data_IF_016290220880
#
_entry.id   IF_016290220880
#
_cell.length_a   1.000
_cell.length_b   1.000
_cell.length_c   1.000
_cell.angle_alpha   90.00
_cell.angle_beta   90.00
_cell.angle_gamma   90.00
#
_symmetry.space_group_name_H-M   'P 1'
#
loop_
_entity.id
_entity.type
_entity.pdbx_description
1 polymer ?
#
# COMPACT_ATOMS: atom_id res chain seq x y z
N UNK A 1 0.87 -12.93 5.03
CA UNK A 1 1.20 -13.28 3.59
C UNK A 1 1.15 -15.20 3.20
N UNK A 2 2.30 -15.48 3.81
CA UNK A 2 2.50 -16.73 3.14
C UNK A 2 1.68 -17.96 4.00
N UNK A 3 1.27 -17.67 5.25
CA UNK A 3 0.08 -18.19 5.80
C UNK A 3 -1.16 -18.17 4.96
N UNK A 4 -1.12 -17.11 4.43
CA UNK A 4 -2.35 -16.86 3.89
C UNK A 4 -2.56 -17.69 2.54
N UNK A 5 -1.05 -17.90 1.66
CA UNK A 5 -0.78 -18.22 0.11
C UNK A 5 -0.74 -19.88 0.77
N UNK A 6 -0.57 -20.45 1.89
CA UNK A 6 -0.82 -21.57 2.39
C UNK A 6 -2.07 -22.59 2.51
N UNK A 7 -2.87 -21.25 3.09
CA UNK A 7 -4.56 -21.86 2.66
C UNK A 7 -5.28 -22.04 1.65
N UNK A 8 -4.81 -21.36 0.45
CA UNK A 8 -5.30 -21.84 -0.87
C UNK A 8 -4.17 -22.39 -1.86
N UNK A 9 -3.05 -22.96 -1.45
CA UNK A 9 -1.83 -22.82 -2.49
C UNK A 9 -1.15 -24.61 -1.56
N UNK A 10 -0.29 -25.28 -2.48
CA UNK A 10 0.08 -26.09 -1.49
C UNK A 10 1.80 -25.55 -1.63
N UNK A 11 2.65 -26.07 -0.12
CA UNK A 11 4.03 -25.56 -0.03
C UNK A 11 4.93 -25.36 -0.93
N UNK A 12 4.65 -25.99 -2.11
CA UNK A 12 5.94 -25.75 -3.04
C UNK A 12 5.37 -25.00 -3.89
N UNK A 13 3.94 -24.50 -4.39
CA UNK A 13 3.79 -23.31 -5.10
C UNK A 13 3.81 -21.87 -3.91
N UNK A 14 3.73 -22.31 -2.84
CA UNK A 14 3.86 -21.16 -2.13
C UNK A 14 5.31 -21.13 -1.77
N UNK A 15 5.78 -21.36 -1.96
CA UNK A 15 7.60 -21.59 -2.25
C UNK A 15 8.21 -20.37 -3.26
N UNK A 16 7.58 -20.99 -4.33
CA UNK A 16 8.21 -20.07 -5.95
C UNK A 16 7.61 -18.84 -5.84
N UNK A 17 6.25 -19.02 -4.92
CA UNK A 17 5.41 -17.35 -4.78
C UNK A 17 6.27 -16.84 -3.95
N UNK A 18 6.38 -17.12 -2.93
CA UNK A 18 7.41 -16.27 -1.99
C UNK A 18 8.67 -15.56 -2.68
N UNK A 19 9.36 -16.90 -3.48
CA UNK A 19 10.69 -16.27 -4.18
C UNK A 19 10.12 -15.08 -4.94
N UNK A 20 9.15 -15.70 -6.26
CA UNK A 20 9.25 -14.68 -7.05
C UNK A 20 8.65 -13.66 -6.28
N UNK A 21 8.12 -13.18 -5.41
CA UNK A 21 7.78 -11.70 -4.76
C UNK A 21 9.12 -11.33 -4.25
N UNK A 22 10.13 -11.74 -3.73
CA UNK A 22 11.27 -11.29 -3.13
C UNK A 22 11.78 -10.80 -4.30
N UNK A 23 12.58 -11.85 -5.54
CA UNK A 23 13.46 -11.77 -6.17
C UNK A 23 13.03 -10.72 -7.64
N UNK A 24 11.86 -11.17 -7.56
CA UNK A 24 11.67 -10.27 -9.23
C UNK A 24 10.18 -9.04 -8.85
N UNK A 25 9.27 -9.03 -7.95
CA UNK A 25 8.42 -8.23 -7.54
C UNK A 25 8.44 -7.14 -7.31
N UNK A 26 9.49 -7.52 -5.79
CA UNK A 26 9.41 -6.65 -5.03
C UNK A 26 11.45 -6.77 -4.50
N UNK A 27 12.04 -6.67 -5.51
CA UNK A 27 13.10 -6.64 -5.36
C UNK A 27 14.26 -5.83 -4.13
N UNK A 28 14.39 -6.30 -2.93
CA UNK A 28 15.32 -5.98 -1.87
C UNK A 28 14.49 -4.97 -1.14
N UNK A 29 13.44 -5.45 -0.54
CA UNK A 29 11.85 -4.94 0.10
C UNK A 29 11.69 -5.95 1.66
N UNK A 30 13.09 -6.90 1.55
CA UNK A 30 13.05 -8.23 2.63
C UNK A 30 14.38 -8.50 3.09
N UNK A 31 15.26 -7.31 2.63
CA UNK A 31 16.96 -7.95 2.55
C UNK A 31 17.39 -6.73 3.70
N UNK A 32 17.99 -7.17 4.84
CA UNK A 32 18.89 -6.10 5.54
C UNK A 32 18.21 -5.44 5.88
N UNK A 33 18.17 -3.48 5.47
CA UNK A 33 17.49 -2.59 5.32
C UNK A 33 16.93 -2.03 4.97
N UNK A 34 16.16 -3.16 4.15
CA UNK A 34 14.88 -2.72 3.40
C UNK A 34 15.49 -1.24 2.39
N UNK A 35 16.34 -1.29 1.59
CA UNK A 35 16.48 0.17 1.10
C UNK A 35 15.59 0.37 0.09
N UNK A 36 14.73 -0.62 -0.86
CA UNK A 36 13.90 -0.67 -1.80
C UNK A 36 12.64 0.18 -1.14
N UNK A 37 12.21 -0.74 -0.16
CA UNK A 37 11.12 -0.16 0.38
C UNK A 37 10.85 1.30 0.99
N UNK A 38 12.11 1.42 1.54
CA UNK A 38 12.83 3.23 2.33
C UNK A 38 12.53 4.09 1.50
N UNK A 39 13.01 3.96 -0.60
CA UNK A 39 12.69 4.71 -1.44
C UNK A 39 10.83 4.53 -1.70
N UNK A 40 10.30 3.47 -2.07
CA UNK A 40 8.80 3.33 -2.19
C UNK A 40 8.19 3.94 -1.23
N UNK A 41 8.50 3.96 0.10
CA UNK A 41 7.89 4.82 1.45
C UNK A 41 7.83 6.07 1.25
N UNK A 42 9.50 6.75 0.58
CA UNK A 42 9.01 8.26 0.70
C UNK A 42 8.64 8.43 -0.62
N UNK A 43 8.78 7.52 -1.88
CA UNK A 43 7.88 8.02 -2.92
C UNK A 43 6.31 7.85 -2.67
N UNK A 44 5.62 6.99 -1.64
CA UNK A 44 4.84 6.83 -1.35
C UNK A 44 4.08 8.30 -0.40
N UNK A 45 5.06 8.87 0.16
CA UNK A 45 4.85 10.39 1.03
C UNK A 45 4.91 11.21 0.49
N UNK A 46 5.72 11.57 -0.74
CA UNK A 46 5.24 12.35 -2.39
C UNK A 46 4.37 12.52 -2.80
N UNK A 47 3.95 11.61 -2.95
CA UNK A 47 2.92 11.11 -3.79
C UNK A 47 1.41 11.54 -3.10
N UNK A 48 1.10 11.29 -1.92
CA UNK A 48 0.08 11.88 -0.90
C UNK A 48 0.20 13.50 -0.66
N UNK A 49 1.91 14.13 -0.75
CA UNK A 49 1.44 15.30 -0.47
C UNK A 49 1.19 16.04 -1.72
N UNK A 50 1.47 15.52 -3.09
CA UNK A 50 1.22 15.88 -4.21
C UNK A 50 -0.24 15.97 -4.62
N UNK A 51 -0.74 15.09 -4.36
CA UNK A 51 -2.19 14.66 -4.24
C UNK A 51 -3.41 15.11 -3.47
N UNK A 52 -3.06 15.29 -2.07
CA UNK A 52 -3.93 16.13 -0.99
C UNK A 52 -2.37 16.90 0.01
N UNK A 53 -2.41 17.39 -0.59
CA UNK A 53 -1.33 18.71 0.12
C UNK A 53 -1.73 18.70 1.52
N UNK A 54 -3.05 19.50 1.73
CA UNK A 54 -3.59 19.95 2.75
C UNK A 54 -3.38 18.66 3.76
N UNK A 55 -4.06 17.80 3.48
CA UNK A 55 -4.13 16.41 4.50
C UNK A 55 -2.72 15.91 4.84
N UNK A 56 -2.19 16.05 3.73
CA UNK A 56 -0.25 15.70 4.19
C UNK A 56 0.29 16.39 5.47
N UNK A 57 0.04 17.68 5.29
CA UNK A 57 0.43 19.25 6.25
C UNK A 57 -0.36 18.78 7.32
N UNK A 58 -1.67 18.17 7.13
CA UNK A 58 -2.57 17.98 8.56
C UNK A 58 -1.93 17.19 9.22
N UNK A 59 -1.36 15.53 8.47
CA UNK A 59 -1.03 14.80 9.13
C UNK A 59 0.33 14.54 9.34
N UNK A 60 1.47 15.75 8.85
CA UNK A 60 3.22 16.51 9.59
C UNK A 60 2.64 16.75 11.04
N UNK A 61 1.41 17.86 10.70
CA UNK A 61 1.32 18.57 12.25
C UNK A 61 0.90 18.17 13.41
N UNK A 62 0.10 16.61 13.25
CA UNK A 62 -0.06 16.02 14.30
C UNK A 62 1.21 14.78 14.38
N UNK A 63 2.55 14.71 13.93
CA UNK A 63 3.53 13.86 13.91
C UNK A 63 3.05 12.20 13.47
N UNK A 64 1.92 12.38 12.19
CA UNK A 64 1.44 11.08 12.23
C UNK A 64 2.84 10.10 11.79
N UNK A 65 2.88 9.06 11.83
CA UNK A 65 3.88 8.10 11.71
C UNK A 65 3.26 7.25 10.44
N UNK A 66 3.40 8.25 9.07
CA UNK A 66 2.97 7.54 8.20
C UNK A 66 4.32 7.19 7.35
N UNK A 67 5.33 7.19 7.63
CA UNK A 67 6.35 6.05 7.22
C UNK A 67 6.22 4.53 7.51
N UNK A 68 5.85 4.38 8.88
CA UNK A 68 5.61 3.14 9.77
C UNK A 68 3.87 2.46 9.07
N UNK A 69 3.13 3.05 8.66
CA UNK A 69 2.15 2.69 8.30
C UNK A 69 2.44 2.33 6.74
N UNK A 70 3.16 3.28 5.84
CA UNK A 70 3.40 2.56 4.82
C UNK A 70 4.06 1.32 4.44
N UNK A 71 5.51 1.41 5.07
CA UNK A 71 6.14 0.05 5.46
C UNK A 71 5.28 -1.09 5.98
N UNK A 72 4.59 -0.82 6.96
CA UNK A 72 3.20 -2.39 7.20
C UNK A 72 2.51 -2.55 5.97
N UNK A 73 1.91 -1.78 5.59
CA UNK A 73 1.09 -2.03 4.20
C UNK A 73 1.38 -2.67 2.89
N UNK A 74 2.67 -1.81 3.08
CA UNK A 74 3.70 -2.86 1.54
C UNK A 74 4.77 -3.88 2.02
N UNK A 75 5.00 -4.32 2.81
CA UNK A 75 5.45 -5.84 3.46
C UNK A 75 4.52 -6.23 3.41
N UNK A 76 3.35 -6.18 3.62
CA UNK A 76 2.26 -7.39 3.49
C UNK A 76 1.62 -7.32 3.12
N UNK A 77 1.47 -6.54 2.01
CA UNK A 77 0.82 -6.78 0.75
C UNK A 77 -0.83 -6.55 1.26
N UNK A 78 -0.83 -5.40 1.92
CA UNK A 78 -2.18 -5.01 2.88
C UNK A 78 -2.49 -6.96 3.42
N UNK A 79 -2.04 -7.18 4.10
CA UNK A 79 -2.49 -8.76 4.15
C UNK A 79 -2.32 -8.73 5.91
N UNK A 80 -1.93 -7.43 6.63
CA UNK A 80 -1.95 -6.93 8.08
C UNK A 80 -2.54 -5.75 8.40
N UNK A 81 -3.77 -5.48 7.33
CA UNK A 81 -4.68 -4.65 8.07
C UNK A 81 -5.88 -5.24 8.05
N UNK A 82 -7.13 -4.30 8.94
CA UNK A 82 -8.49 -4.79 8.88
C UNK A 82 -9.36 -5.08 7.53
N UNK A 83 -8.64 -4.57 6.11
CA UNK A 83 -9.26 -5.07 5.01
C UNK A 83 -10.52 -6.26 5.13
N UNK A 84 -11.34 -6.59 4.57
CA UNK A 84 -12.06 -7.83 4.23
C UNK A 84 -11.23 -8.68 3.56
N UNK A 85 -10.93 -9.59 3.70
CA UNK A 85 -9.96 -10.82 3.34
C UNK A 85 -10.53 -10.86 1.35
N UNK A 86 -11.88 -10.99 0.78
CA UNK A 86 -12.29 -11.01 -0.23
C UNK A 86 -11.52 -9.69 -1.26
N UNK A 87 -11.80 -8.77 -0.20
CA UNK A 87 -10.89 -7.22 -0.71
C UNK A 87 -9.57 -7.58 -0.64
N UNK A 88 -8.82 -7.99 0.36
CA UNK A 88 -7.55 -8.09 0.18
C UNK A 88 -6.77 -8.90 -1.05
N UNK A 89 -7.64 -9.98 -1.42
CA UNK A 89 -7.49 -10.97 -2.14
C UNK A 89 -7.28 -10.75 -3.89
N UNK A 90 -8.58 -9.70 -3.80
CA UNK A 90 -8.65 -8.44 -5.21
C UNK A 90 -7.32 -7.80 -5.13
N UNK A 91 -6.28 -7.37 -4.18
CA UNK A 91 -5.69 -6.52 -4.16
C UNK A 91 -4.55 -7.48 -4.56
N UNK A 92 -4.50 -8.29 -4.26
CA UNK A 92 -3.54 -9.31 -4.72
C UNK A 92 -3.08 -10.09 -6.12
N UNK A 93 -4.53 -10.00 -6.88
CA UNK A 93 -4.64 -10.98 -8.22
C UNK A 93 -3.95 -9.03 -8.87
N UNK A 94 -4.62 -7.78 -8.20
CA UNK A 94 -4.24 -6.93 -9.08
C UNK A 94 -2.47 -6.22 -9.22
N UNK A 95 -2.19 -6.88 -7.90
CA UNK A 95 -0.93 -6.66 -8.06
C UNK A 95 0.48 -7.50 -8.68
N UNK A 96 -0.21 -8.70 -8.42
CA UNK A 96 0.45 -9.98 -9.75
C UNK A 96 -0.12 -9.63 -10.68
N UNK A 97 -0.77 -8.74 -11.12
CA UNK A 97 -0.83 -8.42 -12.92
C UNK A 97 -0.38 -7.25 -13.15
N UNK A 98 -0.31 -5.97 -12.36
CA UNK A 98 -0.22 -4.68 -12.27
C UNK A 98 1.30 -3.78 -11.84
N UNK A 99 1.97 -5.29 -11.07
CA UNK A 99 2.83 -4.72 -9.72
C UNK A 99 2.48 -4.09 -9.13
N UNK A 100 3.97 -3.46 -8.49
CA UNK A 100 3.95 -2.08 -7.34
C UNK A 100 2.93 -0.94 -7.32
N UNK A 101 2.50 -0.55 -8.51
CA UNK A 101 1.61 0.32 -8.70
C UNK A 101 0.50 0.73 -7.75
N UNK A 102 0.26 -0.53 -7.80
CA UNK A 102 -1.50 -0.92 -6.80
C UNK A 102 -1.32 -0.78 -5.90
N UNK A 103 -0.50 -0.90 -4.78
CA UNK A 103 0.10 -0.94 -3.77
C UNK A 103 -0.23 0.42 -3.28
N UNK A 104 0.84 1.26 -3.87
CA UNK A 104 0.49 3.04 -3.98
C UNK A 104 -0.69 3.27 -4.16
N UNK A 105 -1.57 2.79 -5.57
CA UNK A 105 -3.26 2.94 -5.47
C UNK A 105 -3.49 2.60 -4.31
N UNK A 106 -3.83 1.80 -3.94
CA UNK A 106 -4.36 1.41 -2.88
C UNK A 106 -4.55 2.12 -1.93
N UNK A 107 -2.99 2.27 -1.24
CA UNK A 107 -2.94 3.25 0.08
C UNK A 107 -3.62 4.84 0.09
N UNK A 108 -3.12 5.26 -1.24
CA UNK A 108 -3.42 6.62 -1.58
C UNK A 108 -5.34 6.87 -1.69
N UNK A 109 -6.09 6.03 -2.15
CA UNK A 109 -7.26 5.31 -2.03
C UNK A 109 -8.16 5.20 -0.59
N UNK A 110 -7.33 4.73 0.01
CA UNK A 110 -7.89 4.88 1.70
C UNK A 110 -7.28 6.03 2.29
N UNK A 111 -6.48 6.86 2.00
CA UNK A 111 -6.36 8.15 2.40
C UNK A 111 -7.31 9.05 2.00
N UNK A 112 -7.89 9.17 0.58
CA UNK A 112 -8.74 9.96 0.11
C UNK A 112 -10.09 9.73 0.56
N UNK A 113 -10.31 8.30 0.90
CA UNK A 113 -11.77 8.01 1.52
C UNK A 113 -11.91 8.33 2.67
N UNK A 114 -10.53 8.19 3.42
CA UNK A 114 -11.26 8.69 5.16
C UNK A 114 -10.76 10.26 4.87
N UNK A 115 -10.35 11.18 3.67
CA UNK A 115 -9.61 12.67 3.75
C UNK A 115 -11.03 13.62 5.21
N UNK A 116 -12.22 13.33 4.82
CA UNK A 116 -12.99 14.46 5.56
C UNK A 116 -13.23 14.22 7.10
N UNK A 117 -12.98 12.51 7.30
CA UNK A 117 -12.50 11.93 8.68
C UNK A 117 -11.36 12.54 9.06
N UNK A 118 -10.24 12.23 8.39
CA UNK A 118 -8.89 12.51 9.06
C UNK A 118 -8.54 14.19 9.01
N UNK A 119 -9.59 15.36 8.68
CA UNK A 119 -9.17 16.76 8.79
C UNK A 119 -9.92 16.57 10.34
N UNK A 120 -10.32 16.13 10.69
CA UNK A 120 -10.95 15.97 12.03
C UNK A 120 -10.07 15.48 13.48
N UNK A 121 -9.41 14.79 12.69
CA UNK A 121 -8.38 14.10 14.04
C UNK A 121 -7.61 15.22 14.54
N UNK A 122 -7.26 15.23 15.65
CA UNK A 122 -6.39 16.23 16.40
C UNK A 122 -5.29 15.68 17.01
N UNK A 123 -5.41 14.44 17.23
CA UNK A 123 -4.13 13.29 17.43
C UNK A 123 -3.95 12.28 16.44
N UNK A 124 -2.40 11.37 16.67
CA UNK A 124 -2.30 10.27 15.74
C UNK A 124 -2.76 8.80 15.63
N UNK A 125 -3.88 8.93 17.18
CA UNK A 125 -4.86 7.90 17.49
C UNK A 125 -6.05 7.71 16.81
N UNK A 126 -6.28 9.21 16.67
CA UNK A 126 -7.54 9.19 15.63
C UNK A 126 -7.49 9.12 14.98
N UNK A 127 -6.28 9.40 13.84
CA UNK A 127 -6.12 9.25 12.45
C UNK A 127 -6.22 7.74 11.99
N UNK A 128 -4.94 6.63 13.14
CA UNK A 128 -5.36 5.18 13.01
C UNK A 128 -6.35 5.01 13.16
N UNK A 129 -7.28 5.41 14.03
CA UNK A 129 -9.02 5.10 14.16
C UNK A 129 -9.68 5.28 12.75
N UNK A 130 -9.53 6.37 12.46
CA UNK A 130 -10.04 6.89 10.90
C UNK A 130 -9.58 5.89 9.73
N UNK A 131 -8.55 5.95 9.90
CA UNK A 131 -8.09 4.70 8.56
C UNK A 131 -8.44 3.18 8.85
N UNK A 132 -8.38 2.94 10.05
CA UNK A 132 -8.69 1.68 10.60
C UNK A 132 -10.28 0.94 10.26
N UNK A 133 -10.59 2.45 10.52
CA UNK A 133 -12.47 2.23 10.12
C UNK A 133 -12.67 2.14 8.39
N UNK A 134 -11.91 3.10 7.81
CA UNK A 134 -11.71 2.61 6.31
C UNK A 134 -11.73 2.32 5.85
N UNK A 135 -10.57 0.87 6.49
CA UNK A 135 -10.01 -0.27 5.89
C UNK A 135 -11.44 -1.49 6.20
N UNK A 136 -11.98 -1.45 7.08
CA UNK A 136 -13.10 -2.24 7.98
C UNK A 136 -14.10 -2.15 6.72
N UNK A 137 -14.65 -0.93 6.32
CA UNK A 137 -15.18 -0.34 5.33
C UNK A 137 -15.29 -0.72 3.64
N UNK A 138 -14.31 -1.20 3.65
CA UNK A 138 -13.75 -1.44 2.27
C UNK A 138 -13.74 -2.86 2.10
N UNK A 139 -15.45 -3.09 1.47
CA UNK A 139 -15.75 -4.17 1.17
C UNK A 139 -15.68 -4.38 -0.65
N UNK A 140 -16.08 -2.67 -1.24
CA UNK A 140 -15.92 -3.05 -3.06
C UNK A 140 -14.78 -2.61 -3.26
N UNK A 141 -13.78 -3.56 -3.86
CA UNK A 141 -12.67 -3.42 -4.26
C UNK A 141 -12.94 -2.82 -5.65
N UNK A 142 -13.71 -2.56 -6.45
CA UNK A 142 -14.26 -2.08 -7.36
C UNK A 142 -14.19 -0.08 -7.51
N UNK A 143 -14.40 0.07 -6.40
CA UNK A 143 -14.79 1.50 -6.05
C UNK A 143 -13.07 2.05 -5.95
N UNK A 144 -11.96 1.45 -4.91
CA UNK A 144 -10.90 1.09 -4.81
C UNK A 144 -10.29 1.43 -6.13
N UNK A 145 -9.67 0.54 -6.46
CA UNK A 145 -9.84 0.38 -8.18
C UNK A 145 -10.00 1.12 -9.22
N UNK A 146 -11.68 1.95 -8.97
CA UNK A 146 -11.82 2.98 -9.69
C UNK A 146 -10.74 3.85 -9.20
N UNK A 147 -10.85 4.34 -8.50
CA UNK A 147 -10.44 6.09 -7.38
C UNK A 147 -8.29 5.59 -7.83
N UNK A 148 -7.81 4.25 -7.81
CA UNK A 148 -6.44 3.88 -8.72
C UNK A 148 -6.54 3.74 -9.88
N UNK A 149 -7.17 3.52 -10.91
CA UNK A 149 -7.06 3.22 -12.27
C UNK A 149 -7.95 4.17 -12.82
N UNK A 150 -8.61 5.36 -12.05
CA UNK A 150 -9.34 6.34 -13.25
C UNK A 150 -8.21 7.51 -13.35
N UNK A 151 -7.82 7.77 -12.21
CA UNK A 151 -6.51 8.67 -12.68
C UNK A 151 -5.71 7.76 -13.14
N UNK A 152 -5.34 7.70 -14.09
CA UNK A 152 -3.44 7.60 -14.09
C UNK A 152 -2.62 7.94 -13.20
N UNK A 153 -2.39 7.66 -12.34
CA UNK A 153 -1.08 7.69 -11.33
C UNK A 153 -0.31 8.26 -11.70
N UNK A 154 0.35 9.39 -12.44
CA UNK A 154 1.25 9.80 -12.83
C UNK A 154 2.19 9.78 -11.86
N UNK A 155 2.39 8.36 -11.31
CA UNK A 155 3.83 7.70 -10.85
C UNK A 155 4.81 8.27 -11.69
N UNK A 156 6.01 9.22 -11.23
CA UNK A 156 6.85 9.60 -12.22
C UNK A 156 7.58 8.28 -12.81
N UNK A 157 7.73 7.90 -13.87
CA UNK A 157 8.35 6.62 -14.54
C UNK A 157 9.75 6.70 -14.11
N UNK A 158 10.66 7.95 -13.92
CA UNK A 158 11.72 7.74 -13.15
C UNK A 158 11.86 6.85 -11.59
N UNK A 159 11.04 6.71 -11.18
CA UNK A 159 10.78 6.33 -9.85
C UNK A 159 10.85 4.70 -9.89
N UNK A 160 10.50 4.28 -11.11
CA UNK A 160 10.01 2.81 -11.31
C UNK A 160 11.54 2.36 -12.19
N UNK A 161 12.26 3.23 -12.67
CA UNK A 161 13.83 2.84 -13.62
C UNK A 161 14.42 1.64 -12.69
N UNK A 162 14.50 1.80 -11.63
CA UNK A 162 15.47 1.27 -10.35
C UNK A 162 14.72 -0.14 -10.02
N UNK A 163 13.90 -0.62 -10.79
CA UNK A 163 13.26 -2.17 -10.96
C UNK A 163 13.47 -2.58 -12.08
N UNK A 164 13.70 -2.10 -13.02
CA UNK A 164 13.68 -2.66 -14.44
C UNK A 164 15.18 -3.16 -15.34
N UNK A 165 16.25 -2.50 -14.73
CA UNK A 165 17.50 -2.80 -15.15
C UNK A 165 18.28 -3.25 -14.66
N UNK A 166 18.15 -5.22 -14.40
CA UNK A 166 18.98 -5.75 -15.42
C UNK A 166 18.78 -6.62 -16.01
#
# INVERSE_FOLDING_TARGET
>A
MSCLLLAYLEEESVFWVVNSLNDVMLPGYFHGHRPALQIDVSAFQSLLENRAPALFSHLQSLEFPLDRLVEKWFLTIFTSTTIPLPTVLRIWDAFFSQGLRVLFGVGIALFLQAEEKLFHATTCHEVDEYLHATEISCIDANLLFSLVFKDDLNIPCTFLHHVFKE
#
